data_IF_303995969945
#
_entry.id   IF_303995969945
#
_cell.length_a   1.000
_cell.length_b   1.000
_cell.length_c   1.000
_cell.angle_alpha   90.00
_cell.angle_beta   90.00
_cell.angle_gamma   90.00
#
_symmetry.space_group_name_H-M   'P 1'
#
loop_
_entity.id
_entity.type
_entity.pdbx_description
1 polymer ?
#
# COMPACT_ATOMS: atom_id res chain seq x y z
N UNK A 1 87.03 5.49 9.10
CA UNK A 1 86.59 4.72 9.86
C UNK A 1 86.43 6.22 11.11
N UNK A 2 85.35 6.91 11.70
CA UNK A 2 83.61 6.12 12.08
C UNK A 2 82.81 7.51 11.81
N UNK A 3 81.73 7.34 11.34
CA UNK A 3 80.54 8.00 10.83
C UNK A 3 80.20 8.20 12.07
N UNK A 4 79.93 9.20 12.55
CA UNK A 4 78.35 9.47 13.87
C UNK A 4 77.04 9.90 12.95
N UNK A 5 76.61 8.84 13.43
CA UNK A 5 74.49 8.60 12.77
C UNK A 5 73.91 9.64 13.96
N UNK A 6 73.47 10.32 13.53
CA UNK A 6 72.51 11.47 14.21
C UNK A 6 71.15 10.97 14.12
N UNK A 7 70.36 10.43 15.75
CA UNK A 7 68.85 9.66 14.93
C UNK A 7 68.04 11.09 15.40
N UNK A 8 67.54 10.83 13.91
CA UNK A 8 66.17 11.88 14.14
C UNK A 8 64.88 11.11 14.36
N UNK A 9 64.17 11.55 15.63
CA UNK A 9 62.97 10.67 15.96
C UNK A 9 62.03 11.33 15.19
N UNK A 10 61.65 10.72 14.54
CA UNK A 10 60.27 10.43 13.51
C UNK A 10 59.15 10.84 14.95
N UNK A 11 58.06 11.76 14.99
CA UNK A 11 57.15 11.99 15.82
C UNK A 11 56.37 11.58 14.64
N UNK A 12 55.82 10.38 14.74
CA UNK A 12 54.10 10.40 14.09
C UNK A 12 53.00 10.78 14.42
N UNK A 13 52.57 12.10 14.05
CA UNK A 13 51.22 12.65 14.60
C UNK A 13 50.27 12.28 14.11
N UNK A 14 49.46 11.12 14.74
CA UNK A 14 48.56 10.13 15.16
C UNK A 14 47.02 11.39 14.31
N UNK A 15 46.97 12.27 13.45
CA UNK A 15 45.62 12.83 13.43
C UNK A 15 44.45 11.72 13.01
N UNK A 16 43.65 11.83 14.56
CA UNK A 16 42.23 11.12 14.29
C UNK A 16 40.90 12.19 13.09
N UNK A 17 41.34 11.66 11.82
CA UNK A 17 40.21 11.98 11.21
C UNK A 17 39.05 11.37 11.92
N UNK A 18 38.25 12.75 12.50
CA UNK A 18 36.64 12.09 12.91
C UNK A 18 36.10 12.38 11.70
N UNK A 19 35.31 11.20 11.25
CA UNK A 19 34.57 11.44 10.61
C UNK A 19 33.32 11.84 10.74
N UNK A 20 32.57 12.63 10.27
CA UNK A 20 30.87 13.21 10.79
C UNK A 20 30.02 12.16 10.43
N UNK A 21 29.76 11.57 11.78
CA UNK A 21 28.49 11.08 11.45
C UNK A 21 27.41 11.51 10.77
N UNK A 22 27.20 11.18 9.75
CA UNK A 22 26.06 11.68 8.89
C UNK A 22 24.86 11.27 9.42
N UNK A 23 24.25 12.17 10.48
CA UNK A 23 23.10 11.42 10.60
C UNK A 23 22.28 10.90 9.50
N UNK A 24 21.40 10.36 9.84
CA UNK A 24 20.63 9.77 8.63
C UNK A 24 19.31 10.65 8.60
N UNK A 25 19.63 11.43 7.25
CA UNK A 25 18.05 11.80 6.62
C UNK A 25 16.98 11.36 7.56
N UNK A 26 15.78 12.41 7.77
CA UNK A 26 14.67 11.99 8.28
C UNK A 26 13.99 11.16 7.38
N UNK A 27 13.17 10.12 7.81
CA UNK A 27 11.82 9.46 6.58
C UNK A 27 10.79 10.38 6.53
N UNK A 28 10.47 11.08 5.17
CA UNK A 28 8.98 11.63 4.69
C UNK A 28 8.15 10.10 5.21
N UNK A 29 7.20 10.24 5.68
CA UNK A 29 5.71 9.36 5.81
C UNK A 29 4.92 10.16 5.31
N UNK A 30 3.84 9.50 4.15
CA UNK A 30 3.36 10.27 3.10
C UNK A 30 1.82 9.35 3.33
N UNK A 31 0.97 9.65 3.01
CA UNK A 31 -0.16 8.63 2.88
C UNK A 31 -1.54 9.09 1.71
N UNK A 32 -2.39 9.01 1.38
CA UNK A 32 -3.64 9.55 0.19
C UNK A 32 -4.27 10.04 1.05
N UNK A 33 -4.62 11.26 1.08
CA UNK A 33 -5.87 11.86 1.45
C UNK A 33 -6.83 11.85 1.99
N UNK A 34 -7.34 10.59 1.72
CA UNK A 34 -8.78 9.44 2.13
C UNK A 34 -8.62 9.15 4.06
N UNK A 35 -10.03 8.90 4.49
CA UNK A 35 -9.70 8.44 6.18
C UNK A 35 -8.57 7.37 6.69
N UNK A 36 -8.52 6.42 5.26
CA UNK A 36 -7.61 4.93 5.52
C UNK A 36 -6.32 5.32 5.55
N UNK A 37 -6.14 6.76 4.26
CA UNK A 37 -4.60 7.15 3.94
C UNK A 37 -4.16 7.79 5.55
N UNK A 38 -5.25 8.39 6.08
CA UNK A 38 -4.76 9.18 7.23
C UNK A 38 -4.31 7.99 8.23
N UNK A 39 -5.39 7.10 8.70
CA UNK A 39 -5.54 5.86 9.67
C UNK A 39 -3.82 5.05 9.01
N UNK A 40 -3.80 4.87 7.94
CA UNK A 40 -2.47 3.63 7.99
C UNK A 40 -0.96 4.66 7.92
N UNK A 41 -0.70 6.27 7.73
CA UNK A 41 0.08 7.05 7.73
C UNK A 41 0.41 7.27 8.72
N UNK A 42 -0.78 7.67 10.15
CA UNK A 42 -0.29 7.79 11.33
C UNK A 42 0.22 6.36 11.81
N UNK A 43 -0.43 5.43 11.86
CA UNK A 43 0.00 4.71 11.78
C UNK A 43 1.72 3.95 11.72
N UNK A 44 2.28 4.19 9.92
CA UNK A 44 3.71 3.82 10.05
C UNK A 44 4.68 5.19 10.79
N UNK A 45 4.05 6.23 10.78
CA UNK A 45 5.19 7.29 11.45
C UNK A 45 5.12 6.76 12.96
N UNK A 46 3.99 6.41 13.74
CA UNK A 46 4.59 6.09 14.80
C UNK A 46 5.36 5.02 14.82
N UNK A 47 4.77 3.98 14.55
CA UNK A 47 5.76 2.67 14.49
C UNK A 47 7.46 3.62 14.25
N UNK A 48 7.78 4.19 13.16
CA UNK A 48 9.35 4.61 12.75
C UNK A 48 9.45 5.40 14.60
N UNK A 49 8.96 6.26 14.54
CA UNK A 49 9.04 7.06 15.70
C UNK A 49 9.48 6.27 17.04
N UNK A 50 8.17 5.96 17.16
CA UNK A 50 8.31 4.81 18.42
C UNK A 50 10.08 3.87 18.65
N UNK A 51 10.73 3.61 17.37
CA UNK A 51 11.64 3.16 17.59
C UNK A 51 12.87 3.92 16.91
N UNK A 52 13.38 5.04 17.35
CA UNK A 52 13.86 5.84 16.93
C UNK A 52 14.32 6.84 15.95
N UNK A 53 13.51 6.17 14.86
CA UNK A 53 13.34 7.07 13.71
C UNK A 53 13.20 8.19 13.39
N UNK A 54 14.08 9.31 13.21
CA UNK A 54 13.70 10.67 12.75
C UNK A 54 12.09 10.37 11.61
N UNK A 55 11.28 11.25 11.20
CA UNK A 55 10.43 11.43 10.42
C UNK A 55 9.57 12.78 9.85
N UNK A 56 9.45 13.23 8.62
CA UNK A 56 8.78 13.89 8.16
C UNK A 56 7.24 13.78 8.13
N UNK A 57 6.44 14.02 8.50
CA UNK A 57 5.01 14.08 8.43
C UNK A 57 4.46 14.83 7.17
N UNK A 58 4.09 13.94 5.99
CA UNK A 58 3.21 14.50 5.04
C UNK A 58 2.05 13.36 4.59
N UNK A 59 1.55 13.13 5.81
CA UNK A 59 0.27 12.28 5.95
C UNK A 59 -0.52 13.27 5.17
N UNK A 60 -1.96 12.57 3.79
CA UNK A 60 -2.38 12.92 3.23
C UNK A 60 -2.89 14.31 2.58
N UNK A 61 -0.88 13.96 1.97
CA UNK A 61 -0.18 14.65 0.67
C UNK A 61 -1.44 14.97 -0.53
N UNK A 62 -2.08 14.24 -0.91
CA UNK A 62 -3.21 14.09 -1.86
C UNK A 62 -3.53 12.64 -2.79
N UNK A 63 -4.08 12.90 -3.79
CA UNK A 63 -4.55 11.49 -4.53
C UNK A 63 -3.66 11.11 -4.88
N UNK A 64 -3.69 9.14 -5.73
CA UNK A 64 -2.86 8.30 -5.77
C UNK A 64 -1.93 9.05 -6.69
N UNK A 65 -2.28 9.59 -7.47
CA UNK A 65 -1.33 10.24 -8.53
C UNK A 65 -0.15 11.31 -8.08
N UNK A 66 -0.67 11.76 -7.25
CA UNK A 66 0.19 13.02 -6.41
C UNK A 66 0.85 12.29 -5.29
N UNK A 67 0.85 11.49 -4.55
CA UNK A 67 1.47 10.60 -3.89
C UNK A 67 3.04 9.48 -4.77
N UNK A 68 1.75 8.77 -5.57
CA UNK A 68 2.77 8.24 -6.53
C UNK A 68 4.08 8.49 -7.44
N UNK A 69 3.67 9.98 -7.92
CA UNK A 69 5.15 10.86 -8.25
C UNK A 69 5.89 11.34 -7.37
N UNK A 70 5.35 11.80 -5.87
CA UNK A 70 6.09 12.22 -4.90
C UNK A 70 6.58 10.95 -4.70
N UNK A 71 6.78 10.11 -4.30
CA UNK A 71 7.49 8.62 -3.70
C UNK A 71 8.50 8.31 -5.01
N UNK A 72 8.75 8.63 -6.45
CA UNK A 72 9.23 8.22 -7.29
C UNK A 72 10.10 9.32 -7.70
N UNK A 73 9.61 10.63 -7.47
CA UNK A 73 10.64 11.38 -7.41
C UNK A 73 11.57 11.28 -6.05
N UNK A 74 11.54 10.86 -5.53
CA UNK A 74 12.14 10.74 -4.02
C UNK A 74 11.62 11.59 -2.82
N UNK A 75 10.49 12.42 -3.19
CA UNK A 75 9.95 13.39 -2.26
C UNK A 75 9.37 12.81 -0.75
N UNK A 76 9.01 11.68 -1.44
CA UNK A 76 8.64 10.59 0.13
C UNK A 76 9.25 9.55 -0.02
N UNK A 77 9.16 8.97 1.46
CA UNK A 77 10.65 7.67 1.82
C UNK A 77 9.32 6.44 1.90
N UNK A 78 8.44 6.68 2.77
CA UNK A 78 7.33 5.54 2.79
C UNK A 78 5.79 6.07 2.79
N UNK A 79 4.69 5.09 2.31
CA UNK A 79 3.37 5.67 2.46
C UNK A 79 2.31 4.24 2.27
N UNK A 80 1.26 4.02 2.55
CA UNK A 80 0.49 2.60 2.34
C UNK A 80 -0.46 3.15 0.56
N UNK A 81 0.49 1.73 0.27
CA UNK A 81 -0.29 1.70 -1.59
C UNK A 81 -1.18 0.48 -1.32
N UNK A 82 -2.11 -0.03 -2.08
CA UNK A 82 -2.86 -0.84 -2.69
C UNK A 82 -2.82 -1.83 -4.01
N UNK A 83 -2.19 -2.83 -3.50
CA UNK A 83 -2.11 -3.95 -4.33
C UNK A 83 -2.36 -3.91 -6.10
N UNK A 84 -3.86 -3.01 -6.44
CA UNK A 84 -4.66 -3.23 -7.12
C UNK A 84 -3.89 -2.14 -8.07
N UNK A 85 -3.50 -1.13 -7.54
CA UNK A 85 -3.25 0.01 -8.38
C UNK A 85 -2.12 -0.33 -9.25
N UNK A 86 -1.33 -1.43 -8.89
CA UNK A 86 -0.34 -1.97 -10.03
C UNK A 86 -0.86 -1.83 -11.42
N UNK A 87 -2.31 -1.97 -11.65
CA UNK A 87 -2.46 -2.81 -13.01
C UNK A 87 -2.57 -1.29 -13.34
N UNK A 88 -2.94 -0.37 -12.99
CA UNK A 88 -2.65 1.11 -13.70
C UNK A 88 -1.41 1.46 -13.70
N UNK A 89 -0.57 1.23 -12.58
CA UNK A 89 0.93 2.19 -12.65
C UNK A 89 1.78 1.49 -13.98
N UNK A 90 1.25 0.24 -14.31
CA UNK A 90 2.40 -0.78 -15.77
C UNK A 90 1.39 -0.59 -16.56
N UNK A 91 -0.05 -0.68 -16.71
CA UNK A 91 -0.79 -0.67 -17.77
C UNK A 91 -1.41 -2.02 -17.89
N UNK A 92 -1.22 -2.40 -17.41
CA UNK A 92 -1.62 -3.94 -17.74
C UNK A 92 -3.21 -4.38 -16.78
N UNK A 93 -4.09 -4.23 -16.67
CA UNK A 93 -5.44 -3.81 -16.15
C UNK A 93 -6.31 -5.09 -16.26
N UNK A 94 -6.04 -5.95 -17.29
CA UNK A 94 -6.63 -7.15 -17.32
C UNK A 94 -6.03 -8.15 -16.92
N UNK A 95 -4.72 -7.89 -16.69
CA UNK A 95 -4.30 -9.45 -15.97
C UNK A 95 -4.90 -9.56 -14.74
N UNK A 96 -5.31 -11.16 -15.07
CA UNK A 96 -5.82 -11.76 -13.63
C UNK A 96 -5.70 -11.85 -12.33
N UNK A 97 -4.25 -12.17 -12.34
CA UNK A 97 -3.40 -11.63 -11.24
C UNK A 97 -3.99 -10.42 -9.89
N UNK A 98 -4.61 -9.57 -10.74
CA UNK A 98 -5.02 -8.79 -10.06
C UNK A 98 -6.34 -9.06 -9.30
N UNK A 99 -6.70 -10.20 -9.55
CA UNK A 99 -8.18 -10.59 -8.65
C UNK A 99 -7.91 -11.49 -8.15
N UNK A 100 -6.33 -11.97 -7.77
CA UNK A 100 -5.39 -12.45 -6.24
C UNK A 100 -4.88 -11.92 -5.77
N UNK A 101 -5.16 -12.01 -4.31
CA UNK A 101 -4.55 -11.07 -3.45
C UNK A 101 -2.65 -11.54 -3.41
N UNK A 102 -2.51 -12.79 -3.14
CA UNK A 102 -1.00 -13.29 -3.64
C UNK A 102 -0.45 -12.59 -4.97
N UNK A 103 -1.19 -13.42 -5.70
CA UNK A 103 -0.40 -12.62 -7.17
C UNK A 103 -0.60 -11.44 -7.77
N UNK A 104 -1.26 -10.75 -6.97
CA UNK A 104 -1.33 -9.36 -7.28
C UNK A 104 -0.48 -8.52 -6.40
N UNK A 105 -0.26 -8.60 -5.20
CA UNK A 105 0.86 -8.46 -4.10
C UNK A 105 2.40 -8.91 -4.66
N UNK A 106 2.45 -9.89 -5.43
CA UNK A 106 3.90 -10.66 -5.65
C UNK A 106 4.33 -9.29 -7.19
N UNK A 107 3.61 -9.86 -8.00
CA UNK A 107 3.16 -8.49 -9.47
C UNK A 107 4.02 -7.51 -8.81
N UNK A 108 3.01 -6.93 -8.08
CA UNK A 108 2.89 -5.67 -8.24
C UNK A 108 4.78 -5.14 -7.34
N UNK A 109 4.84 -5.88 -6.27
CA UNK A 109 6.04 -5.56 -5.89
C UNK A 109 7.57 -6.02 -6.57
N UNK A 110 7.39 -6.74 -7.43
CA UNK A 110 8.43 -7.45 -8.30
C UNK A 110 8.45 -6.30 -9.59
N UNK A 111 7.19 -5.29 -10.13
CA UNK A 111 8.00 -4.12 -11.15
C UNK A 111 7.85 -3.13 -10.29
N UNK A 112 7.75 -2.97 -9.34
CA UNK A 112 8.04 -1.76 -8.78
C UNK A 112 9.78 -1.62 -7.99
N UNK A 113 9.88 -3.16 -8.22
CA UNK A 113 11.48 -3.02 -7.51
C UNK A 113 12.30 -2.75 -8.78
N UNK A 114 12.26 -3.46 -9.69
CA UNK A 114 12.85 -3.42 -11.19
C UNK A 114 12.16 -2.34 -11.74
N UNK A 115 11.40 -1.65 -11.79
CA UNK A 115 11.36 0.01 -12.86
C UNK A 115 11.99 1.04 -11.67
N UNK A 116 11.08 1.00 -10.28
CA UNK A 116 11.13 2.15 -9.50
C UNK A 116 11.68 1.95 -8.45
N UNK A 117 12.40 1.20 -8.18
CA UNK A 117 13.66 0.40 -7.09
C UNK A 117 12.77 1.12 -5.45
N UNK A 118 11.56 1.17 -5.66
CA UNK A 118 10.14 0.64 -4.60
C UNK A 118 9.92 -0.61 -4.09
N UNK A 119 10.40 -0.75 -2.70
CA UNK A 119 10.21 -2.11 -2.00
C UNK A 119 8.67 -2.17 -1.43
N UNK A 120 8.07 -3.41 -1.84
CA UNK A 120 6.77 -3.19 -1.06
C UNK A 120 6.89 -4.25 -0.06
N UNK A 121 6.47 -3.71 1.15
CA UNK A 121 6.66 -4.27 2.70
C UNK A 121 5.37 -5.51 2.21
N UNK A 122 5.49 -6.18 3.77
CA UNK A 122 3.82 -7.01 3.76
C UNK A 122 2.39 -6.48 3.57
N UNK A 123 1.68 -7.38 3.13
CA UNK A 123 0.50 -6.40 3.25
C UNK A 123 -0.50 -6.59 4.19
N UNK A 124 -1.63 -6.19 4.41
CA UNK A 124 -2.75 -6.04 5.32
C UNK A 124 -3.60 -7.10 4.64
N UNK A 125 -4.21 -7.67 5.22
CA UNK A 125 -5.18 -8.97 4.89
C UNK A 125 -6.47 -8.71 4.43
N UNK A 126 -6.52 -7.18 4.52
CA UNK A 126 -8.01 -6.38 4.37
C UNK A 126 -7.31 -5.89 2.46
N UNK A 127 -9.21 -6.01 2.24
CA UNK A 127 -9.59 -6.30 0.55
C UNK A 127 -10.16 -4.58 0.60
N UNK A 128 -9.78 -3.93 0.55
CA UNK A 128 -10.49 -2.59 -0.15
C UNK A 128 -11.01 -2.00 -1.46
N UNK A 129 -11.67 -3.23 -1.69
CA UNK A 129 -12.74 -3.23 -3.08
C UNK A 129 -14.30 -2.62 -2.96
N UNK A 130 -14.69 -2.69 -3.81
CA UNK A 130 -16.10 -3.19 -4.01
C UNK A 130 -17.11 -4.03 -3.74
N UNK A 131 -17.86 -4.01 -2.81
CA UNK A 131 -18.75 -5.32 -2.38
C UNK A 131 -20.13 -4.30 -2.18
N UNK A 132 -20.74 -5.55 -1.72
CA UNK A 132 -22.23 -5.20 -1.52
C UNK A 132 -22.00 -5.67 0.72
N UNK A 133 -22.02 -4.61 0.78
CA UNK A 133 -22.62 -4.58 2.57
C UNK A 133 -23.80 -4.68 2.74
N UNK A 134 -24.61 -5.92 3.76
CA UNK A 134 -25.56 -6.36 4.09
C UNK A 134 -26.02 -5.74 5.76
N UNK A 135 -27.36 -5.41 6.20
CA UNK A 135 -27.63 -5.09 7.62
C UNK A 135 -27.20 -6.64 7.84
N UNK A 136 -26.87 -6.42 9.39
CA UNK A 136 -25.98 -7.19 9.95
C UNK A 136 -27.17 -8.38 10.87
N UNK A 137 -28.49 -8.00 10.75
CA UNK A 137 -29.37 -8.88 11.55
C UNK A 137 -30.13 -9.66 10.29
N UNK A 138 -29.63 -9.34 8.85
CA UNK A 138 -30.35 -10.06 7.80
C UNK A 138 -28.88 -11.19 7.38
N UNK A 139 -28.03 -10.36 7.87
CA UNK A 139 -26.82 -11.65 7.31
C UNK A 139 -26.57 -12.55 8.54
N UNK A 140 -27.19 -12.26 9.57
CA UNK A 140 -26.64 -13.47 10.62
C UNK A 140 -27.70 -14.21 10.63
N UNK A 141 -29.49 -13.83 10.54
CA UNK A 141 -30.48 -14.62 10.48
C UNK A 141 -30.18 -15.91 8.79
N UNK A 142 -30.04 -15.51 8.15
CA UNK A 142 -29.67 -15.85 6.93
C UNK A 142 -28.35 -16.78 6.29
N UNK A 143 -27.35 -16.78 7.50
CA UNK A 143 -26.10 -16.78 7.65
C UNK A 143 -25.10 -16.29 6.18
N UNK A 144 -25.27 -15.39 5.77
CA UNK A 144 -24.28 -14.25 4.92
C UNK A 144 -23.30 -14.06 5.08
N UNK A 145 -22.35 -14.49 4.26
CA UNK A 145 -21.03 -14.24 4.80
C UNK A 145 -20.01 -14.15 3.54
N UNK A 146 -20.87 -14.29 2.28
CA UNK A 146 -20.02 -13.82 0.79
C UNK A 146 -21.25 -13.75 -0.24
N UNK A 147 -20.95 -12.79 -1.42
CA UNK A 147 -21.80 -12.48 -2.02
C UNK A 147 -22.08 -14.48 -2.69
N UNK A 148 -21.81 -15.31 -2.98
CA UNK A 148 -21.90 -16.87 -3.02
C UNK A 148 -23.28 -16.96 -1.82
N UNK A 149 -23.42 -16.46 -1.12
CA UNK A 149 -24.27 -16.54 0.27
C UNK A 149 -25.46 -15.94 -0.21
N UNK A 150 -25.56 -14.40 -1.05
CA UNK A 150 -26.18 -13.36 -1.12
C UNK A 150 -26.86 -14.28 -2.69
N UNK A 151 -26.40 -15.07 -3.29
CA UNK A 151 -26.87 -15.40 -4.56
C UNK A 151 -27.87 -16.56 -3.99
N UNK A 152 -27.63 -17.24 -3.17
CA UNK A 152 -27.94 -18.50 -2.63
C UNK A 152 -29.72 -17.75 -2.10
N UNK A 153 -29.58 -17.07 -1.41
CA UNK A 153 -30.47 -16.15 -0.70
C UNK A 153 -31.80 -15.55 -1.45
N UNK A 154 -31.17 -14.94 -2.41
CA UNK A 154 -32.41 -14.65 -3.37
C UNK A 154 -32.77 -15.33 -4.52
N UNK A 155 -32.26 -16.75 -4.34
CA UNK A 155 -32.67 -18.41 -5.73
C UNK A 155 -33.71 -18.51 -4.43
N UNK A 156 -33.11 -18.34 -2.85
CA UNK A 156 -34.54 -18.79 -2.13
C UNK A 156 -35.62 -17.66 -1.53
N UNK A 157 -35.69 -16.79 -2.44
CA UNK A 157 -36.55 -15.33 -2.57
C UNK A 157 -36.41 -14.59 -1.08
N UNK A 158 -35.31 -14.77 -0.75
CA UNK A 158 -35.31 -13.76 0.15
C UNK A 158 -35.22 -11.99 0.02
N UNK A 159 -35.84 -11.34 0.78
CA UNK A 159 -36.09 -9.98 0.51
C UNK A 159 -35.14 -9.25 0.39
N UNK A 160 -34.60 -8.71 -0.74
CA UNK A 160 -33.44 -7.32 -0.70
C UNK A 160 -33.87 -6.40 -1.83
N UNK A 161 -33.31 -5.58 -1.24
CA UNK A 161 -33.08 -3.98 -1.70
C UNK A 161 -31.96 -2.91 -1.72
N UNK A 162 -31.19 -3.05 -3.02
CA UNK A 162 -30.15 -2.77 -2.91
C UNK A 162 -29.65 -1.06 -2.88
N UNK A 163 -29.21 -0.15 -2.00
CA UNK A 163 -29.03 1.55 -2.34
C UNK A 163 -27.43 1.14 -2.96
N UNK A 164 -27.54 1.76 -3.83
CA UNK A 164 -26.52 2.18 -4.86
C UNK A 164 -26.19 2.96 -5.47
N UNK A 165 -25.27 4.00 -6.06
CA UNK A 165 -24.80 4.91 -6.97
C UNK A 165 -25.13 3.99 -8.54
N UNK A 166 -25.70 5.35 -9.26
CA UNK A 166 -25.98 5.32 -10.88
C UNK A 166 -24.59 4.34 -11.20
N UNK A 167 -23.45 4.59 -10.83
CA UNK A 167 -22.06 4.52 -11.62
C UNK A 167 -21.90 3.13 -11.05
N UNK A 168 -22.41 2.51 -9.58
CA UNK A 168 -22.40 0.87 -9.83
C UNK A 168 -23.29 0.27 -10.15
N UNK A 169 -24.07 0.47 -10.69
CA UNK A 169 -25.53 -0.44 -10.95
C UNK A 169 -25.42 -0.40 -12.77
N UNK A 170 -24.75 0.41 -13.24
CA UNK A 170 -24.58 1.08 -14.74
C UNK A 170 -23.14 -0.17 -15.53
N UNK A 171 -22.05 0.27 -14.25
CA UNK A 171 -20.24 0.14 -14.90
C UNK A 171 -20.67 -1.29 -14.89
N UNK A 172 -20.23 -2.12 -16.31
CA UNK A 172 -20.35 -3.55 -16.49
C UNK A 172 -19.23 -4.07 -15.20
N UNK A 173 -18.24 -3.74 -14.98
CA UNK A 173 -17.25 -4.08 -13.94
C UNK A 173 -17.93 -3.94 -12.66
N UNK A 174 -18.84 -3.61 -12.24
CA UNK A 174 -19.70 -3.03 -11.14
C UNK A 174 -20.34 -4.35 -10.70
N UNK A 175 -22.08 -3.93 -10.88
CA UNK A 175 -22.87 -4.53 -10.29
C UNK A 175 -23.04 -5.63 -11.74
N UNK A 176 -23.12 -5.49 -12.52
CA UNK A 176 -23.50 -6.35 -13.71
C UNK A 176 -22.13 -7.71 -13.62
N UNK A 177 -21.19 -7.37 -12.73
CA UNK A 177 -19.96 -8.34 -12.95
C UNK A 177 -20.43 -9.78 -12.04
N UNK A 178 -21.20 -8.54 -10.78
CA UNK A 178 -21.27 -9.81 -9.57
C UNK A 178 -22.51 -10.53 -10.04
N UNK A 179 -23.55 -9.60 -10.33
CA UNK A 179 -24.86 -10.86 -10.83
C UNK A 179 -24.29 -11.44 -12.04
N UNK A 180 -23.34 -11.33 -13.07
CA UNK A 180 -22.96 -12.73 -13.90
C UNK A 180 -22.18 -13.57 -12.79
N UNK A 181 -21.13 -12.95 -12.35
CA UNK A 181 -19.95 -14.04 -11.35
C UNK A 181 -20.83 -15.04 -10.45
N UNK A 182 -21.53 -14.37 -9.88
CA UNK A 182 -22.64 -15.09 -8.65
C UNK A 182 -23.95 -15.61 -8.79
N UNK A 183 -24.27 -15.54 -10.64
CA UNK A 183 -25.79 -15.89 -10.67
C UNK A 183 -27.04 -15.42 -10.13
N UNK A 184 -27.14 -14.06 -10.04
CA UNK A 184 -28.28 -13.47 -9.51
C UNK A 184 -28.39 -11.93 -10.23
N UNK A 185 -29.96 -11.62 -10.28
CA UNK A 185 -30.32 -10.34 -10.85
C UNK A 185 -30.60 -9.71 -9.79
N UNK A 186 -30.61 -7.99 -9.95
CA UNK A 186 -31.63 -7.29 -8.61
C UNK A 186 -32.47 -6.47 -10.13
N UNK A 187 -34.10 -6.45 -9.71
CA UNK A 187 -34.97 -5.80 -10.26
C UNK A 187 -35.10 -4.36 -9.27
#
# INVERSE_FOLDING_TARGET
>A
MTISKLWVSSLALLATVSLPLQAASPVTVGSKIDTEGALLGNMILQVLESHGVKTVNKIQLGTTPVVRGAITAGELGIYPEYTGNGAFFFKDENDPAWKNAKQGFEKVKKLDAEQNKLVWLTPAPANNTWTIAIRQDIAEKNKLSSLADLSRYLKEGGTFKLAASAEFIERADALPAFEKAYDFTLN
#
